data_IF_262704068919
#
_entry.id   IF_262704068919
#
_cell.length_a   1.000
_cell.length_b   1.000
_cell.length_c   1.000
_cell.angle_alpha   90.00
_cell.angle_beta   90.00
_cell.angle_gamma   90.00
#
_symmetry.space_group_name_H-M   'P 1'
#
loop_
_entity.id
_entity.type
_entity.pdbx_description
1 polymer ?
#
# COMPACT_ATOMS: atom_id res chain seq x y z
N UNK A 1 -37.44 -0.86 -6.08
CA UNK A 1 -36.41 -2.06 -5.61
C UNK A 1 -36.27 -3.14 -6.77
N UNK A 2 -35.24 -2.66 -8.36
CA UNK A 2 -35.17 -3.79 -9.54
C UNK A 2 -33.72 -4.97 -9.31
N UNK A 3 -34.03 -5.90 -9.09
CA UNK A 3 -33.16 -6.81 -8.80
C UNK A 3 -32.49 -6.91 -10.16
N UNK A 4 -31.17 -6.47 -9.90
CA UNK A 4 -30.27 -6.42 -10.98
C UNK A 4 -29.38 -8.24 -11.02
N UNK A 5 -30.15 -8.39 -12.25
CA UNK A 5 -30.18 -10.17 -12.83
C UNK A 5 -28.51 -10.59 -12.94
N UNK A 6 -27.97 -11.65 -12.34
CA UNK A 6 -26.63 -11.94 -12.51
C UNK A 6 -26.14 -11.61 -13.61
N UNK A 7 -26.53 -11.87 -15.18
CA UNK A 7 -26.28 -11.17 -16.55
C UNK A 7 -25.49 -9.76 -16.82
N UNK A 8 -26.47 -8.93 -15.95
CA UNK A 8 -25.98 -7.54 -15.95
C UNK A 8 -24.77 -7.04 -15.00
N UNK A 9 -24.78 -7.82 -13.71
CA UNK A 9 -23.71 -8.16 -12.98
C UNK A 9 -22.08 -8.22 -13.70
N UNK A 10 -22.17 -9.41 -14.65
CA UNK A 10 -20.92 -9.80 -15.35
C UNK A 10 -20.75 -9.19 -16.26
N UNK A 11 -21.57 -8.16 -17.34
CA UNK A 11 -21.09 -7.30 -18.18
C UNK A 11 -20.79 -5.93 -17.65
N UNK A 12 -21.48 -5.44 -16.28
CA UNK A 12 -20.73 -4.69 -16.00
C UNK A 12 -18.87 -4.45 -15.33
N UNK A 13 -19.03 -5.72 -15.04
CA UNK A 13 -18.10 -6.68 -14.60
C UNK A 13 -16.74 -6.94 -15.55
N UNK A 14 -16.94 -6.83 -16.85
CA UNK A 14 -16.37 -6.75 -17.95
C UNK A 14 -16.03 -5.63 -18.71
N UNK A 15 -17.19 -4.59 -18.49
CA UNK A 15 -17.02 -2.80 -18.80
C UNK A 15 -15.78 -2.42 -18.03
N UNK A 16 -16.33 -2.71 -16.70
CA UNK A 16 -15.16 -1.97 -15.53
C UNK A 16 -13.55 -2.85 -16.03
N UNK A 17 -13.38 -4.11 -16.24
CA UNK A 17 -12.20 -4.61 -16.54
C UNK A 17 -11.33 -4.66 -18.12
N UNK A 18 -12.65 -3.98 -19.03
CA UNK A 18 -12.29 -3.62 -20.00
C UNK A 18 -11.78 -2.88 -21.09
N UNK A 19 -11.19 -1.64 -20.08
CA UNK A 19 -10.39 -0.54 -20.72
C UNK A 19 -8.73 -1.78 -21.07
N UNK A 20 -8.46 -2.83 -21.48
CA UNK A 20 -7.25 -3.35 -21.92
C UNK A 20 -7.17 -2.29 -23.30
N UNK A 21 -6.31 -1.64 -23.13
CA UNK A 21 -5.78 -1.10 -24.71
C UNK A 21 -4.89 -2.40 -25.30
N UNK A 22 -4.19 -3.17 -25.99
CA UNK A 22 -3.41 -4.04 -26.11
C UNK A 22 -2.40 -2.87 -26.87
N UNK A 23 -1.84 -2.11 -26.94
CA UNK A 23 -1.03 -1.03 -27.83
C UNK A 23 1.05 -1.85 -27.82
N UNK A 24 0.69 -2.69 -28.73
CA UNK A 24 2.34 -2.89 -29.38
C UNK A 24 2.74 -1.53 -29.26
N UNK A 25 3.76 -1.11 -28.26
CA UNK A 25 4.62 0.15 -28.83
C UNK A 25 5.85 -0.85 -28.48
N UNK A 26 6.86 -0.37 -29.62
CA UNK A 26 8.06 -0.25 -29.59
C UNK A 26 8.97 0.92 -28.62
N UNK A 27 9.86 -0.14 -27.88
CA UNK A 27 10.25 0.55 -26.70
C UNK A 27 11.81 1.10 -27.27
N UNK A 28 12.01 2.49 -26.85
CA UNK A 28 13.04 3.28 -27.32
C UNK A 28 14.43 2.67 -26.65
N UNK A 29 15.60 2.32 -26.84
CA UNK A 29 16.55 2.21 -25.63
C UNK A 29 17.03 3.50 -25.14
N UNK A 30 17.02 2.91 -23.93
CA UNK A 30 17.41 4.57 -23.22
C UNK A 30 17.63 4.13 -21.36
N UNK A 31 17.12 3.05 -20.76
CA UNK A 31 17.43 2.06 -19.32
C UNK A 31 17.29 1.77 -19.40
N UNK A 32 18.80 0.85 -18.68
CA UNK A 32 18.76 -0.49 -18.39
C UNK A 32 17.49 -0.94 -17.64
N UNK A 33 17.14 -2.10 -18.04
CA UNK A 33 15.99 -3.10 -17.57
C UNK A 33 16.90 -3.22 -16.05
N UNK A 34 15.49 -2.47 -15.01
CA UNK A 34 15.59 -2.89 -13.62
C UNK A 34 15.82 -4.25 -13.53
N UNK A 35 16.92 -4.93 -13.64
CA UNK A 35 17.13 -6.44 -13.14
C UNK A 35 16.65 -6.69 -11.89
N UNK A 36 15.48 -7.32 -11.22
CA UNK A 36 15.04 -7.60 -10.05
C UNK A 36 16.34 -8.16 -9.19
N UNK A 37 16.27 -7.36 -8.38
CA UNK A 37 17.35 -7.69 -6.66
C UNK A 37 17.02 -9.10 -6.78
N UNK A 38 17.84 -10.10 -7.10
CA UNK A 38 17.30 -11.57 -7.04
C UNK A 38 18.44 -11.90 -5.79
N UNK A 39 18.31 -10.48 -5.59
CA UNK A 39 19.34 -10.96 -3.43
C UNK A 39 17.72 -11.91 -2.74
N UNK A 40 18.49 -12.66 -2.51
CA UNK A 40 17.46 -13.43 -1.70
C UNK A 40 16.79 -12.82 -0.40
N UNK A 41 15.50 -12.75 -0.23
CA UNK A 41 15.15 -12.34 0.80
C UNK A 41 15.99 -12.21 2.31
N UNK A 42 17.22 -13.53 2.79
CA UNK A 42 17.80 -13.36 3.68
C UNK A 42 18.58 -12.42 3.78
N UNK A 43 19.37 -11.70 2.52
CA UNK A 43 20.52 -10.88 2.64
C UNK A 43 19.49 -9.87 2.64
N UNK A 44 18.40 -9.24 2.17
CA UNK A 44 17.75 -8.27 2.81
C UNK A 44 17.41 -7.81 3.98
N UNK A 45 16.74 -9.32 4.89
CA UNK A 45 16.82 -9.08 6.33
C UNK A 45 17.84 -9.23 6.80
N UNK A 46 19.07 -9.63 7.30
CA UNK A 46 20.36 -9.29 7.54
C UNK A 46 20.73 -8.52 7.78
N UNK A 47 20.23 -7.19 7.05
CA UNK A 47 20.74 -5.42 6.97
C UNK A 47 20.18 -5.04 7.67
N UNK A 48 18.79 -5.72 8.57
CA UNK A 48 17.76 -5.20 9.92
C UNK A 48 18.65 -5.66 11.06
N UNK A 49 19.40 -4.06 12.00
CA UNK A 49 19.99 -3.97 12.49
C UNK A 49 18.93 -3.75 13.44
N UNK A 50 19.76 -2.61 14.81
CA UNK A 50 18.97 -1.46 15.43
C UNK A 50 18.91 -0.33 15.29
N UNK A 51 18.74 0.33 14.41
CA UNK A 51 18.11 0.80 13.37
C UNK A 51 17.48 1.74 14.30
N UNK A 52 16.78 2.99 14.34
CA UNK A 52 15.54 3.85 15.00
C UNK A 52 14.34 3.60 13.71
N UNK A 53 14.57 3.27 12.74
CA UNK A 53 13.74 2.66 11.58
C UNK A 53 14.54 2.13 10.62
N UNK A 54 13.82 0.75 10.14
CA UNK A 54 14.33 0.09 8.94
C UNK A 54 12.51 -0.05 8.66
N UNK A 55 13.54 0.00 7.13
CA UNK A 55 11.97 -0.52 6.23
C UNK A 55 12.20 -0.53 5.07
N UNK A 56 11.77 -2.06 4.18
CA UNK A 56 12.41 -2.85 2.72
C UNK A 56 10.96 -2.57 2.15
N UNK A 57 10.86 -1.67 0.90
CA UNK A 57 9.77 -2.06 -0.01
C UNK A 57 9.42 -3.58 -0.82
N UNK A 58 8.66 -4.36 -0.25
CA UNK A 58 8.64 -5.80 -0.72
C UNK A 58 8.05 -5.83 -2.00
N UNK A 59 7.02 -4.38 -2.52
CA UNK A 59 6.45 -4.60 -3.75
C UNK A 59 4.99 -3.71 -3.95
N UNK A 60 4.45 -3.41 -4.98
CA UNK A 60 3.13 -2.15 -4.65
C UNK A 60 2.98 -1.30 -3.32
N UNK A 61 1.94 -1.66 -2.36
CA UNK A 61 2.22 -0.99 -1.01
C UNK A 61 2.59 -1.80 -0.23
N UNK A 62 2.97 -3.02 -0.39
CA UNK A 62 3.92 -3.55 0.87
C UNK A 62 4.79 -3.26 1.03
N UNK A 63 5.26 -2.87 2.18
CA UNK A 63 6.54 -2.71 3.22
C UNK A 63 6.44 -3.02 4.42
N UNK A 64 7.37 -4.09 4.73
CA UNK A 64 8.13 -4.70 5.59
C UNK A 64 8.61 -3.56 6.75
N UNK A 65 8.59 -3.46 7.75
CA UNK A 65 8.87 -2.55 8.57
C UNK A 65 9.63 -3.00 10.07
N UNK A 66 10.92 -2.65 10.39
CA UNK A 66 11.39 -2.90 12.03
C UNK A 66 11.22 -1.72 12.90
N UNK A 67 10.68 -1.89 13.74
CA UNK A 67 10.75 -1.19 14.87
C UNK A 67 10.88 -1.31 16.30
N UNK A 68 12.29 -1.37 16.92
CA UNK A 68 12.65 -2.15 17.84
C UNK A 68 12.65 -3.85 17.70
N UNK A 69 11.74 -4.49 18.71
CA UNK A 69 11.92 -6.11 18.12
C UNK A 69 10.41 -6.31 17.19
N UNK A 70 9.85 -5.36 17.21
CA UNK A 70 8.13 -5.62 15.94
C UNK A 70 8.36 -5.45 14.37
N UNK A 71 7.64 -6.66 13.99
CA UNK A 71 7.99 -5.92 12.71
C UNK A 71 6.13 -6.04 12.22
N UNK A 72 6.04 -5.04 11.29
CA UNK A 72 5.10 -4.47 10.61
C UNK A 72 4.99 -4.58 9.02
N UNK A 73 4.12 -4.93 8.81
CA UNK A 73 3.59 -5.59 7.26
C UNK A 73 2.24 -4.35 6.43
N UNK A 74 2.66 -3.47 5.91
CA UNK A 74 1.43 -2.86 5.56
C UNK A 74 0.93 -3.60 4.26
N UNK A 75 -0.42 -3.50 4.16
CA UNK A 75 -1.33 -3.56 2.82
C UNK A 75 -0.34 -5.13 2.25
N UNK A 76 -0.66 -6.03 2.49
CA UNK A 76 0.28 -7.03 2.05
C UNK A 76 -0.64 -7.75 0.85
N UNK A 77 0.36 -8.03 -0.69
CA UNK A 77 -0.14 -8.49 -1.56
C UNK A 77 1.21 -9.39 -1.91
N UNK A 78 1.13 -10.81 -1.87
CA UNK A 78 2.30 -11.48 -3.05
C UNK A 78 1.59 -12.02 -4.07
N UNK A 79 0.22 -12.16 -4.18
CA UNK A 79 -0.14 -12.71 -5.31
C UNK A 79 0.25 -11.92 -6.79
N UNK A 80 0.63 -13.08 -7.71
CA UNK A 80 0.98 -12.57 -9.23
C UNK A 80 -0.42 -12.07 -10.02
N UNK A 81 -1.59 -11.98 -9.32
CA UNK A 81 -2.95 -11.30 -10.27
C UNK A 81 -3.32 -10.95 -8.79
N UNK A 82 -3.55 -9.58 -8.95
CA UNK A 82 -4.69 -8.67 -8.13
C UNK A 82 -6.15 -8.96 -8.19
N UNK A 83 -7.13 -9.39 -7.89
CA UNK A 83 -8.39 -9.33 -8.22
C UNK A 83 -8.96 -10.48 -7.85
N UNK A 84 -10.31 -10.10 -8.81
CA UNK A 84 -11.29 -11.31 -8.37
C UNK A 84 -11.26 -12.60 -8.63
N UNK A 85 -11.65 -13.78 -7.38
CA UNK A 85 -11.35 -15.09 -7.83
C UNK A 85 -12.50 -15.36 -8.41
N UNK A 86 -12.60 -15.71 -9.36
CA UNK A 86 -13.66 -17.28 -10.03
C UNK A 86 -13.52 -18.33 -10.43
N UNK A 87 -14.08 -19.64 -9.20
CA UNK A 87 -14.03 -20.86 -9.54
C UNK A 87 -12.41 -21.33 -9.19
N UNK A 88 -11.66 -20.43 -8.54
CA UNK A 88 -9.74 -20.61 -8.44
C UNK A 88 -8.97 -19.70 -9.67
N UNK A 89 -9.58 -19.58 -10.15
CA UNK A 89 -9.13 -19.00 -11.26
C UNK A 89 -8.90 -17.05 -10.97
N UNK A 90 -8.03 -16.53 -10.63
CA UNK A 90 -8.08 -14.57 -10.36
C UNK A 90 -8.21 -14.18 -11.99
N UNK A 91 -8.48 -13.48 -11.87
CA UNK A 91 -8.81 -12.23 -12.82
C UNK A 91 -8.81 -10.52 -12.40
N UNK A 92 -7.57 -10.45 -13.43
CA UNK A 92 -7.20 -8.75 -12.69
C UNK A 92 -5.77 -8.64 -13.41
N UNK A 93 -5.07 -7.04 -12.57
CA UNK A 93 -3.88 -7.29 -13.40
C UNK A 93 -2.86 -8.09 -12.66
N UNK A 94 -1.73 -8.18 -13.73
CA UNK A 94 -0.82 -9.18 -13.66
C UNK A 94 0.28 -8.76 -12.48
N UNK A 95 1.58 -8.81 -11.93
CA UNK A 95 2.35 -8.47 -11.26
C UNK A 95 3.51 -8.41 -12.51
N UNK A 96 4.04 -7.39 -12.41
CA UNK A 96 5.26 -6.97 -13.50
C UNK A 96 6.45 -7.60 -12.78
N UNK A 97 7.00 -6.87 -11.71
CA UNK A 97 7.75 -7.20 -10.66
C UNK A 97 7.43 -8.05 -9.98
N UNK A 98 8.29 -9.27 -9.33
CA UNK A 98 8.37 -10.02 -8.53
C UNK A 98 8.08 -9.45 -6.75
N UNK A 99 7.73 -9.97 -5.84
CA UNK A 99 8.15 -9.17 -4.55
C UNK A 99 9.28 -9.49 -3.97
N UNK A 100 9.91 -8.26 -3.45
CA UNK A 100 11.43 -8.48 -3.16
C UNK A 100 12.07 -9.21 -2.54
N UNK A 101 11.13 -9.85 -1.34
CA UNK A 101 11.00 -10.98 -0.27
C UNK A 101 10.25 -11.79 -0.48
N UNK A 102 10.10 -13.25 -0.70
CA UNK A 102 9.07 -14.29 -0.87
C UNK A 102 8.57 -14.28 0.33
N UNK A 103 7.10 -14.68 0.30
CA UNK A 103 6.41 -14.99 1.57
C UNK A 103 6.73 -15.93 2.70
N UNK A 104 7.24 -17.07 2.22
CA UNK A 104 7.95 -17.60 2.88
C UNK A 104 9.42 -17.32 3.54
N UNK A 105 9.72 -16.19 3.16
CA UNK A 105 10.93 -15.50 3.65
C UNK A 105 10.98 -14.71 4.20
N UNK A 106 9.60 -13.83 4.58
CA UNK A 106 9.24 -12.78 5.51
C UNK A 106 9.29 -13.32 7.03
N UNK A 107 10.27 -12.43 8.15
CA UNK A 107 9.68 -12.66 9.27
C UNK A 107 8.02 -12.75 9.88
N UNK A 108 7.78 -13.37 10.71
CA UNK A 108 6.50 -13.17 11.27
C UNK A 108 6.17 -11.32 11.58
N UNK A 109 5.13 -11.11 11.15
CA UNK A 109 4.97 -9.55 11.27
C UNK A 109 4.08 -9.81 12.77
N UNK A 110 4.66 -8.52 13.60
CA UNK A 110 3.21 -8.85 14.69
C UNK A 110 2.33 -7.72 14.49
N UNK A 111 2.25 -7.09 13.63
CA UNK A 111 1.15 -5.94 12.96
C UNK A 111 0.90 -6.55 11.45
N UNK A 112 -0.02 -5.97 11.05
CA UNK A 112 -0.37 -5.62 9.84
C UNK A 112 -1.30 -4.77 9.67
N UNK A 113 -0.98 -3.48 8.91
CA UNK A 113 -1.89 -2.39 8.85
C UNK A 113 -2.59 -2.71 7.36
N UNK A 114 -3.89 -2.47 7.33
CA UNK A 114 -4.07 -2.30 6.13
C UNK A 114 -4.88 -1.10 6.10
N UNK A 115 -4.73 -0.41 4.18
CA UNK A 115 -5.19 0.93 4.36
C UNK A 115 -6.80 1.11 4.00
N UNK A 116 -7.03 0.02 3.63
CA UNK A 116 -8.37 -0.17 2.83
C UNK A 116 -8.96 -1.48 2.29
N UNK A 117 -10.48 -1.73 1.35
CA UNK A 117 -10.51 -3.12 1.00
C UNK A 117 -9.96 -3.17 -0.23
N UNK A 118 -9.50 -2.19 -1.14
CA UNK A 118 -8.96 -2.94 -2.63
C UNK A 118 -8.36 -4.06 -2.63
N UNK A 119 -8.70 -4.87 -3.83
CA UNK A 119 -7.87 -6.39 -3.79
C UNK A 119 -5.90 -6.00 -3.91
N UNK A 120 -5.83 -5.07 -4.57
CA UNK A 120 -4.61 -4.80 -4.50
C UNK A 120 -3.36 -4.14 -2.84
N UNK A 121 -4.71 -3.96 -1.94
CA UNK A 121 -4.12 -3.92 -0.49
C UNK A 121 -4.60 -5.07 0.54
N UNK A 122 -5.81 -5.06 0.27
CA UNK A 122 -6.56 -5.86 1.05
C UNK A 122 -6.23 -7.87 0.32
N UNK A 123 -5.55 -8.02 -0.11
CA UNK A 123 -5.37 -9.48 -0.89
C UNK A 123 -5.83 -10.36 0.16
N UNK A 124 -6.82 -10.88 -0.16
CA UNK A 124 -7.50 -12.65 0.98
C UNK A 124 -6.86 -13.50 0.73
N UNK A 125 -6.27 -13.61 -0.43
CA UNK A 125 -5.48 -14.79 -0.69
C UNK A 125 -3.57 -14.73 0.56
N UNK A 126 -2.84 -13.35 -0.08
CA UNK A 126 -2.08 -13.30 0.85
C UNK A 126 -2.27 -13.28 2.18
N UNK A 127 -3.28 -12.82 2.86
CA UNK A 127 -3.84 -13.04 4.14
C UNK A 127 -3.97 -14.02 4.59
N UNK A 128 -5.03 -15.14 3.99
CA UNK A 128 -5.09 -16.09 4.27
C UNK A 128 -4.09 -17.06 4.43
N UNK A 129 -2.79 -17.16 3.46
CA UNK A 129 -1.22 -17.62 3.83
C UNK A 129 -0.80 -17.16 5.00
N UNK A 130 -0.61 -16.00 5.22
CA UNK A 130 -0.01 -15.17 6.53
C UNK A 130 -0.76 -15.89 7.74
N UNK A 131 -2.07 -15.53 7.61
CA UNK A 131 -2.84 -15.90 8.85
C UNK A 131 -2.54 -17.72 9.49
N UNK A 132 -2.39 -18.46 8.64
CA UNK A 132 -1.86 -19.56 7.83
C UNK A 132 -1.00 -20.24 8.62
N UNK A 133 0.26 -19.89 8.62
CA UNK A 133 1.49 -19.33 9.11
C UNK A 133 1.59 -19.07 10.26
N UNK A 134 0.86 -17.86 10.50
CA UNK A 134 1.24 -17.74 12.24
C UNK A 134 -0.14 -17.45 12.86
N UNK A 135 -0.89 -18.42 13.41
CA UNK A 135 -2.43 -18.58 13.14
C UNK A 135 -2.59 -18.02 15.17
N UNK A 136 -3.15 -17.16 15.32
CA UNK A 136 -3.47 -16.55 16.87
C UNK A 136 -2.21 -15.68 17.03
N UNK A 137 -1.54 -15.30 15.97
CA UNK A 137 0.07 -14.54 16.12
C UNK A 137 -0.11 -13.31 16.17
N UNK A 138 -0.84 -12.50 14.96
CA UNK A 138 -0.62 -11.51 14.55
C UNK A 138 -2.33 -10.44 14.54
N UNK A 139 -1.74 -9.17 15.04
CA UNK A 139 -2.52 -8.47 15.02
C UNK A 139 -2.68 -8.04 13.65
N UNK A 140 -4.35 -7.55 13.38
CA UNK A 140 -4.72 -6.73 12.16
C UNK A 140 -4.82 -5.11 12.63
N UNK A 141 -4.77 -4.22 11.90
CA UNK A 141 -5.25 -3.00 12.15
C UNK A 141 -6.06 -2.60 10.39
N UNK A 142 -7.20 -2.29 10.49
CA UNK A 142 -8.04 -1.96 9.42
C UNK A 142 -9.12 -0.85 9.25
N UNK A 143 -9.03 0.09 8.06
CA UNK A 143 -9.98 1.01 8.27
C UNK A 143 -11.53 0.27 8.47
N UNK A 144 -12.30 1.30 9.10
CA UNK A 144 -13.44 1.20 9.91
C UNK A 144 -14.10 0.68 8.46
N UNK A 145 -15.61 -0.41 8.94
CA UNK A 145 -16.29 -1.38 7.72
C UNK A 145 -15.62 -1.97 6.58
N UNK A 146 -13.85 -2.85 7.12
CA UNK A 146 -13.13 -3.55 5.87
C UNK A 146 -13.10 -4.73 6.59
N UNK A 147 -13.54 -5.17 8.39
CA UNK A 147 -12.68 -6.63 8.38
C UNK A 147 -13.57 -7.45 8.15
N UNK A 148 -14.62 -7.47 7.88
CA UNK A 148 -15.87 -8.44 7.19
C UNK A 148 -15.07 -9.16 5.70
N UNK A 149 -14.20 -8.71 5.53
CA UNK A 149 -13.34 -9.37 4.36
C UNK A 149 -12.18 -10.44 4.93
N UNK A 150 -11.76 -10.52 6.34
CA UNK A 150 -10.86 -11.63 6.58
C UNK A 150 -10.89 -11.34 8.22
N UNK A 151 -12.51 -10.92 8.60
CA UNK A 151 -12.53 -11.33 10.54
C UNK A 151 -12.82 -13.52 10.31
N UNK A 152 -13.34 -14.15 9.28
CA UNK A 152 -13.17 -15.29 9.98
C UNK A 152 -11.46 -16.06 9.56
N UNK A 153 -11.04 -14.95 9.64
CA UNK A 153 -9.06 -15.96 9.60
C UNK A 153 -8.86 -15.70 10.81
N UNK A 154 -7.58 -16.53 11.57
CA UNK A 154 -7.25 -16.61 13.16
C UNK A 154 -6.13 -15.75 13.10
N UNK A 155 -6.49 -14.47 12.98
CA UNK A 155 -5.73 -13.75 13.74
C UNK A 155 -5.68 -13.50 15.20
N UNK A 156 -4.35 -12.81 15.62
CA UNK A 156 -4.80 -12.75 17.19
C UNK A 156 -5.49 -11.70 17.57
N UNK A 157 -5.67 -10.71 16.89
CA UNK A 157 -6.64 -9.86 17.07
C UNK A 157 -6.87 -9.26 15.17
N UNK A 158 -8.08 -8.32 15.33
CA UNK A 158 -8.69 -8.01 13.84
C UNK A 158 -9.43 -6.84 14.44
N UNK A 159 -8.89 -5.37 14.04
CA UNK A 159 -9.43 -4.45 14.99
C UNK A 159 -9.75 -3.15 13.52
N UNK A 160 -10.60 -2.66 13.89
CA UNK A 160 -10.92 -1.19 12.98
C UNK A 160 -10.61 -0.07 13.73
N UNK A 161 -9.83 0.95 13.19
CA UNK A 161 -10.04 2.61 13.57
C UNK A 161 -10.37 2.90 12.50
N UNK A 162 -10.92 4.53 12.50
CA UNK A 162 -11.60 5.47 11.76
C UNK A 162 -10.62 7.07 12.39
N UNK A 163 -10.86 7.47 11.16
CA UNK A 163 -9.52 9.01 11.08
C UNK A 163 -9.83 9.36 12.42
N UNK A 164 -8.61 10.27 12.93
CA UNK A 164 -8.72 10.89 14.03
C UNK A 164 -8.33 9.80 15.37
N UNK A 165 -8.92 8.86 15.52
CA UNK A 165 -8.59 7.65 16.25
C UNK A 165 -7.06 7.26 16.40
N UNK A 166 -6.90 6.70 17.22
CA UNK A 166 -5.56 6.12 17.73
C UNK A 166 -5.24 4.73 18.35
N UNK A 167 -4.65 4.19 18.47
CA UNK A 167 -4.29 2.55 19.41
C UNK A 167 -3.47 2.69 19.29
N UNK A 168 -2.70 1.77 20.45
CA UNK A 168 -1.70 0.58 20.87
C UNK A 168 -1.35 -0.35 20.41
N UNK A 169 -0.14 -1.52 19.75
CA UNK A 169 -0.22 -2.39 19.88
C UNK A 169 1.34 -2.88 20.04
N UNK A 170 1.20 -3.85 20.83
CA UNK A 170 3.31 -3.74 21.21
C UNK A 170 3.95 -3.15 21.09
N UNK A 171 3.41 -2.15 21.90
CA UNK A 171 4.17 -0.35 22.28
C UNK A 171 4.63 0.40 20.83
N UNK A 172 3.71 0.05 19.78
CA UNK A 172 3.34 0.94 18.56
C UNK A 172 2.51 1.79 18.68
N UNK A 173 2.38 3.19 19.10
CA UNK A 173 1.12 3.87 18.63
C UNK A 173 1.37 3.98 17.05
N UNK A 174 -0.02 4.22 16.76
CA UNK A 174 -0.79 4.18 15.52
C UNK A 174 -2.51 4.89 15.62
N UNK A 175 -2.02 6.31 14.81
CA UNK A 175 -3.09 6.99 14.32
C UNK A 175 -3.95 6.93 12.80
N UNK A 176 -4.72 6.55 12.88
CA UNK A 176 -5.26 6.78 11.67
C UNK A 176 -5.57 8.46 11.11
N UNK A 177 -5.16 8.37 10.02
CA UNK A 177 -5.19 9.99 9.18
C UNK A 177 -6.25 10.05 7.90
N UNK A 178 -7.07 10.85 8.23
CA UNK A 178 -7.62 11.50 7.00
C UNK A 178 -6.97 11.40 5.90
N UNK A 179 -7.12 10.39 4.31
CA UNK A 179 -6.68 10.38 2.95
C UNK A 179 -7.78 10.76 2.25
N UNK A 180 -7.13 10.82 0.90
CA UNK A 180 -8.78 11.08 0.22
C UNK A 180 -9.05 10.15 -1.59
N UNK A 181 -9.49 8.85 -0.66
CA UNK A 181 -9.49 7.69 -1.78
C UNK A 181 -11.16 7.44 -1.68
N UNK A 182 -11.18 6.35 -2.10
CA UNK A 182 -12.46 5.19 -2.31
C UNK A 182 -12.10 4.04 -1.31
N UNK A 183 -13.18 3.60 -0.99
CA UNK A 183 -13.29 2.11 0.12
C UNK A 183 -13.39 0.79 -0.53
N UNK A 184 -14.75 1.40 -1.50
CA UNK A 184 -15.57 0.39 -2.05
C UNK A 184 -14.75 -1.25 -2.38
N UNK A 185 -14.93 -2.23 -2.34
CA UNK A 185 -14.06 -3.49 -2.72
C UNK A 185 -14.55 -3.98 -4.25
N UNK A 186 -15.84 -3.87 -4.15
CA UNK A 186 -16.82 -4.18 -5.35
C UNK A 186 -17.47 -3.04 -5.68
N UNK A 187 -17.92 -3.17 -7.19
CA UNK A 187 -18.34 -1.58 -7.86
C UNK A 187 -19.84 -1.58 -7.29
N UNK A 188 -20.39 -0.58 -6.79
CA UNK A 188 -21.82 -0.24 -5.93
C UNK A 188 -21.56 -0.86 -4.64
N UNK A 189 -20.61 -1.38 -4.10
CA UNK A 189 -20.89 -1.22 -2.33
C UNK A 189 -21.03 0.34 -1.38
N UNK A 190 -22.06 0.36 -0.87
CA UNK A 190 -21.56 1.68 0.45
C UNK A 190 -19.98 1.88 0.72
N UNK A 191 -19.73 2.97 0.30
CA UNK A 191 -18.25 3.60 0.74
C UNK A 191 -18.56 4.82 1.25
N UNK A 192 -17.57 5.72 2.15
CA UNK A 192 -17.61 6.75 2.99
C UNK A 192 -17.70 7.79 1.47
N UNK A 193 -16.66 7.75 0.37
CA UNK A 193 -16.33 8.60 -0.26
C UNK A 193 -17.58 9.04 -0.81
N UNK A 194 -18.56 7.73 -1.12
CA UNK A 194 -19.89 8.03 -2.12
C UNK A 194 -21.39 8.85 -1.03
N UNK A 195 -20.65 9.39 0.45
CA UNK A 195 -21.85 9.98 0.71
C UNK A 195 -22.38 8.58 2.60
N UNK A 196 -21.54 7.60 2.09
CA UNK A 196 -22.31 6.51 3.34
C UNK A 196 -20.85 6.66 4.39
N UNK A 197 -20.74 7.96 4.83
CA UNK A 197 -19.61 8.27 6.44
C UNK A 197 -19.88 7.31 7.45
N UNK A 198 -21.01 6.87 7.92
CA UNK A 198 -20.91 5.92 9.21
C UNK A 198 -21.43 4.61 8.35
N UNK A 199 -21.40 4.03 7.66
CA UNK A 199 -21.77 2.84 7.25
C UNK A 199 -21.28 2.35 5.72
N UNK A 200 -20.45 2.73 5.22
CA UNK A 200 -20.03 2.95 4.03
C UNK A 200 -18.12 2.54 4.75
N UNK A 201 -17.56 1.39 3.26
CA UNK A 201 -15.92 0.77 3.73
C UNK A 201 -15.36 2.44 3.73
N UNK A 202 -13.99 2.65 4.94
CA UNK A 202 -13.30 3.40 4.83
C UNK A 202 -12.16 3.35 4.68
N UNK A 203 -11.10 4.04 4.61
CA UNK A 203 -9.49 4.20 3.94
C UNK A 203 -8.91 4.80 4.65
N UNK A 204 -7.69 4.67 5.27
CA UNK A 204 -6.85 5.42 5.86
C UNK A 204 -5.58 5.49 5.30
N UNK A 205 -5.07 6.51 6.06
CA UNK A 205 -3.57 6.70 6.20
C UNK A 205 -3.12 6.12 7.52
N UNK A 206 -2.06 6.07 7.87
CA UNK A 206 -1.39 5.94 9.67
C UNK A 206 -0.01 6.46 9.46
N UNK A 207 -0.13 7.31 10.60
CA UNK A 207 0.95 7.57 11.57
C UNK A 207 1.13 6.71 12.43
N UNK A 208 2.06 6.40 12.56
CA UNK A 208 3.43 5.35 13.41
C UNK A 208 3.87 5.66 14.26
N UNK A 209 4.27 5.28 15.18
CA UNK A 209 5.18 6.37 16.54
C UNK A 209 5.35 4.95 17.69
N UNK A 210 7.08 5.08 17.47
CA UNK A 210 7.73 4.25 18.52
C UNK A 210 9.06 4.72 19.04
N UNK A 211 9.16 4.67 20.26
CA UNK A 211 10.30 5.74 20.76
C UNK A 211 10.93 6.52 20.34
N UNK A 212 9.45 7.72 19.80
CA UNK A 212 10.22 8.94 18.54
C UNK A 212 10.57 8.86 17.58
N UNK A 213 10.70 7.34 16.83
CA UNK A 213 10.55 7.29 15.11
C UNK A 213 8.89 7.05 15.23
N UNK A 214 9.23 7.74 13.92
CA UNK A 214 7.52 8.40 13.25
C UNK A 214 7.85 8.32 12.03
N UNK A 215 7.09 7.67 11.52
CA UNK A 215 6.38 6.98 9.88
C UNK A 215 5.22 7.22 9.62
N UNK A 216 4.71 7.61 8.57
CA UNK A 216 3.88 7.84 7.81
C UNK A 216 3.57 7.43 6.71
N UNK A 217 2.56 6.02 6.87
CA UNK A 217 1.62 5.18 5.74
C UNK A 217 0.76 5.86 5.24
N UNK A 218 0.85 6.50 3.59
CA UNK A 218 -0.22 7.16 3.07
C UNK A 218 -1.56 6.44 2.76
N UNK A 219 -1.25 5.00 2.24
CA UNK A 219 -2.10 3.97 1.69
C UNK A 219 -2.54 4.65 0.43
N UNK A 220 -3.45 4.60 -0.67
CA UNK A 220 -4.13 5.27 -1.81
C UNK A 220 -4.79 6.55 -1.34
N UNK A 221 -4.40 7.82 -1.94
CA UNK A 221 -4.71 9.11 -1.31
C UNK A 221 -4.43 10.03 -3.02
N UNK A 222 -5.68 10.66 -3.15
CA UNK A 222 -5.47 12.11 -3.77
C UNK A 222 -4.47 12.85 -3.16
N UNK A 223 -4.17 14.26 -3.45
CA UNK A 223 -3.28 14.37 -3.52
C UNK A 223 -4.89 15.46 -2.03
N UNK A 224 -4.43 15.91 -0.95
CA UNK A 224 -4.83 16.82 0.30
C UNK A 224 -4.29 17.56 1.24
N UNK A 225 -4.30 18.02 1.95
CA UNK A 225 -3.90 19.06 3.07
C UNK A 225 -4.10 18.14 4.32
N UNK A 226 -4.66 17.39 4.27
CA UNK A 226 -5.20 16.37 5.82
C UNK A 226 -3.88 16.15 6.31
N UNK A 227 -2.47 15.76 5.62
CA UNK A 227 -1.20 15.72 6.22
C UNK A 227 -0.43 16.69 6.89
N UNK A 228 -1.18 17.95 6.70
CA UNK A 228 -1.00 19.26 7.70
C UNK A 228 -1.06 19.04 9.39
N UNK A 229 -1.95 18.38 9.29
CA UNK A 229 -2.41 17.27 10.91
C UNK A 229 -1.17 16.67 11.70
N UNK A 230 -0.55 15.85 10.92
CA UNK A 230 0.54 15.12 11.28
C UNK A 230 1.76 16.08 11.80
N UNK A 231 1.89 15.73 12.78
CA UNK A 231 3.35 15.92 13.87
C UNK A 231 4.17 16.18 12.85
N UNK A 232 5.22 17.51 12.79
CA UNK A 232 6.46 17.59 11.84
C UNK A 232 7.28 16.31 12.20
N UNK A 233 8.52 16.43 11.50
CA UNK A 233 9.68 15.60 11.77
C UNK A 233 9.71 14.12 11.67
N UNK A 234 8.94 13.90 10.14
CA UNK A 234 8.39 12.28 9.94
C UNK A 234 9.50 11.99 9.49
N UNK A 235 10.40 10.72 9.92
CA UNK A 235 11.56 10.05 9.99
C UNK A 235 11.65 9.17 8.46
N UNK A 236 10.04 8.67 8.14
CA UNK A 236 10.04 8.43 6.75
C UNK A 236 8.64 8.63 6.15
N UNK A 237 8.10 9.09 5.34
CA UNK A 237 7.22 9.04 4.32
C UNK A 237 6.99 7.72 3.22
N UNK A 238 5.68 6.95 3.48
CA UNK A 238 5.90 6.35 2.81
C UNK A 238 4.67 6.45 1.86
N UNK A 239 4.85 6.50 0.22
CA UNK A 239 3.39 7.78 -0.34
C UNK A 239 3.29 6.74 -1.82
N UNK A 240 2.05 6.84 -2.76
CA UNK A 240 1.68 5.95 -3.13
C UNK A 240 2.15 7.76 -4.14
N UNK A 241 2.54 6.84 -5.63
CA UNK A 241 3.02 7.36 -6.77
C UNK A 241 2.37 7.32 -8.25
N UNK A 242 1.53 6.00 -8.31
CA UNK A 242 1.18 5.48 -9.55
C UNK A 242 -0.54 5.42 -9.22
N UNK A 243 -0.83 5.20 -10.73
CA UNK A 243 -2.58 4.85 -10.80
C UNK A 243 -2.87 6.36 -10.51
N UNK A 244 -2.43 7.63 -11.18
CA UNK A 244 -2.85 8.94 -11.50
C UNK A 244 -3.87 9.23 -12.35
N UNK A 245 -3.50 8.58 -13.57
CA UNK A 245 -3.93 8.98 -15.24
C UNK A 245 -5.00 8.51 -14.92
N UNK A 246 -6.27 9.05 -15.18
CA UNK A 246 -7.73 9.21 -15.39
C UNK A 246 -8.07 8.87 -13.81
N UNK A 247 -7.75 8.76 -12.83
CA UNK A 247 -7.99 8.41 -11.06
C UNK A 247 -7.65 9.76 -10.40
N UNK A 248 -6.94 11.06 -10.93
CA UNK A 248 -6.19 11.84 -9.95
C UNK A 248 -7.83 12.13 -8.88
N UNK A 249 -8.64 12.05 -8.79
CA UNK A 249 -9.67 12.32 -7.79
C UNK A 249 -9.37 11.46 -6.53
N UNK A 250 -8.72 10.61 -7.03
CA UNK A 250 -8.73 9.11 -5.81
C UNK A 250 -6.89 8.50 -5.54
N UNK A 251 -6.18 9.28 -6.86
CA UNK A 251 -4.84 9.24 -6.70
C UNK A 251 -4.10 10.07 -6.70
N UNK A 252 -2.93 10.34 -6.03
CA UNK A 252 -2.00 11.24 -6.43
C UNK A 252 -0.98 11.49 -7.14
N UNK A 253 -0.02 11.96 -7.92
CA UNK A 253 0.43 12.38 -9.09
C UNK A 253 2.00 12.20 -8.19
N UNK A 254 3.30 12.08 -8.89
CA UNK A 254 4.37 12.02 -7.96
C UNK A 254 4.62 13.19 -7.51
N UNK A 255 4.27 14.47 -8.13
CA UNK A 255 4.62 16.07 -7.13
C UNK A 255 3.79 16.23 -6.13
N UNK A 256 2.55 15.78 -6.47
CA UNK A 256 1.91 15.71 -5.27
C UNK A 256 1.99 15.05 -4.10
N UNK A 257 2.47 13.56 -4.11
CA UNK A 257 3.00 12.88 -2.99
C UNK A 257 4.16 13.72 -2.06
N UNK A 258 5.09 14.10 -2.93
CA UNK A 258 6.47 14.60 -2.99
C UNK A 258 5.83 16.02 -2.23
N UNK A 259 4.80 16.52 -2.43
CA UNK A 259 4.90 18.06 -1.44
C UNK A 259 3.89 17.68 -0.39
N UNK A 260 2.91 16.48 0.00
CA UNK A 260 2.33 15.81 1.28
C UNK A 260 3.63 15.46 1.86
N UNK A 261 4.63 14.67 1.45
CA UNK A 261 5.60 14.31 2.33
C UNK A 261 6.34 15.66 2.75
N UNK A 262 7.05 16.80 1.71
CA UNK A 262 6.96 17.93 2.71
C UNK A 262 6.42 18.69 3.63
N UNK A 263 5.01 18.46 3.82
CA UNK A 263 4.20 18.99 4.49
C UNK A 263 3.96 18.82 5.73
N UNK A 264 4.61 17.52 6.08
CA UNK A 264 5.13 16.46 7.17
C UNK A 264 6.27 17.08 7.78
N UNK A 265 7.10 17.56 7.28
CA UNK A 265 8.80 17.61 7.32
C UNK A 265 9.50 16.40 7.19
N UNK A 266 9.05 15.54 6.21
CA UNK A 266 10.01 14.47 6.19
C UNK A 266 11.19 14.20 5.68
N UNK A 267 11.68 13.50 6.40
CA UNK A 267 13.03 13.24 5.98
C UNK A 267 13.50 12.80 4.87
N UNK A 268 12.87 11.71 4.60
CA UNK A 268 12.85 10.98 3.44
C UNK A 268 11.44 10.25 2.95
N UNK A 269 10.83 10.03 1.80
CA UNK A 269 9.92 9.29 0.89
C UNK A 269 10.41 8.30 0.24
N UNK A 270 9.94 7.28 0.39
CA UNK A 270 9.41 6.01 0.08
C UNK A 270 8.52 5.95 -0.56
N UNK A 271 8.35 5.64 -2.31
CA UNK A 271 7.44 5.84 -3.18
C UNK A 271 7.07 4.72 -2.98
N UNK A 272 5.63 3.98 -2.96
CA UNK A 272 4.60 3.04 -3.22
C UNK A 272 4.13 2.93 -4.45
N UNK A 273 2.92 1.78 -4.91
CA UNK A 273 1.94 1.65 -5.29
C UNK A 273 2.63 2.26 -6.90
N UNK A 274 3.52 1.44 -7.53
CA UNK A 274 4.10 1.62 -8.90
C UNK A 274 4.78 0.55 -9.21
N UNK A 275 5.19 0.33 -10.57
CA UNK A 275 5.95 -0.33 -11.24
C UNK A 275 5.80 -2.37 -10.53
N UNK A 276 4.49 -2.38 -10.16
CA UNK A 276 4.30 -3.50 -9.59
C UNK A 276 3.43 -4.10 -10.10
N UNK A 277 1.90 -2.87 -10.73
CA UNK A 277 0.48 -3.80 -11.66
C UNK A 277 0.43 -2.82 -12.39
N UNK A 278 -0.28 -2.77 -13.44
CA UNK A 278 -0.30 -1.70 -14.37
C UNK A 278 -2.17 -1.60 -13.94
N UNK A 279 -2.28 -0.63 -13.71
CA UNK A 279 -3.87 0.03 -12.84
C UNK A 279 -4.28 1.06 -13.72
N UNK A 280 -3.60 2.00 -14.56
CA UNK A 280 -3.75 2.93 -15.44
C UNK A 280 -2.91 3.21 -16.68
N UNK A 281 -3.40 4.29 -17.41
CA UNK A 281 -2.64 4.42 -18.58
C UNK A 281 -1.26 5.32 -18.66
N UNK A 282 -0.70 5.59 -17.39
CA UNK A 282 0.56 6.30 -17.48
C UNK A 282 1.71 4.95 -17.37
N UNK A 283 3.02 5.25 -18.31
CA UNK A 283 3.56 4.45 -18.87
C UNK A 283 4.26 4.22 -17.36
N UNK A 284 4.63 2.66 -16.67
CA UNK A 284 4.95 1.67 -15.52
C UNK A 284 5.95 2.83 -14.80
N UNK A 285 7.17 3.33 -15.85
CA UNK A 285 8.46 3.72 -15.27
C UNK A 285 8.28 5.88 -15.25
N UNK A 286 6.83 6.24 -15.58
CA UNK A 286 6.49 7.40 -15.31
C UNK A 286 6.79 7.48 -14.06
N UNK A 287 5.67 7.35 -12.93
CA UNK A 287 6.33 7.80 -11.84
C UNK A 287 7.23 8.08 -11.42
N UNK A 288 8.08 7.23 -10.89
CA UNK A 288 9.24 6.86 -10.26
C UNK A 288 10.50 8.45 -11.11
N UNK A 289 10.08 8.42 -12.21
CA UNK A 289 11.43 8.93 -13.16
C UNK A 289 10.95 10.54 -12.68
N UNK A 290 9.27 11.10 -12.56
CA UNK A 290 8.80 12.24 -12.26
C UNK A 290 9.34 12.45 -10.75
N UNK A 291 8.70 11.31 -10.02
CA UNK A 291 9.58 11.66 -8.47
C UNK A 291 10.93 11.78 -8.46
N UNK A 292 11.79 11.32 -9.05
CA UNK A 292 13.56 11.74 -9.03
C UNK A 292 13.60 13.43 -9.43
N UNK A 293 13.08 13.64 -10.22
CA UNK A 293 12.95 15.16 -10.95
C UNK A 293 12.63 15.94 -10.15
N UNK A 294 11.63 15.36 -9.23
CA UNK A 294 10.87 16.48 -8.53
C UNK A 294 11.28 16.87 -7.07
N UNK A 295 12.47 15.51 -6.31
CA UNK A 295 12.77 15.47 -5.15
C UNK A 295 14.43 15.90 -5.30
N UNK A 296 14.74 15.48 -6.40
CA UNK A 296 16.11 16.88 -6.83
C UNK A 296 16.47 17.94 -6.61
N UNK A 297 15.57 18.54 -7.05
CA UNK A 297 14.59 20.19 -7.11
C UNK A 297 14.46 20.32 -5.47
N UNK A 298 13.79 19.48 -5.27
CA UNK A 298 13.37 19.98 -3.59
C UNK A 298 14.56 19.46 -2.31
N UNK A 299 15.72 18.63 -2.70
CA UNK A 299 16.59 18.28 -2.05
C UNK A 299 15.87 17.27 -1.02
N UNK A 300 14.45 16.43 -1.37
CA UNK A 300 14.15 15.43 -0.59
C UNK A 300 14.92 14.00 -0.89
N UNK A 301 14.82 13.44 0.20
CA UNK A 301 15.57 11.82 0.04
C UNK A 301 15.11 10.80 -0.55
N UNK A 302 15.34 10.05 -1.49
CA UNK A 302 13.83 9.25 -2.16
C UNK A 302 14.34 7.99 -0.94
N UNK A 303 13.80 7.34 -0.74
CA UNK A 303 14.71 6.02 0.06
C UNK A 303 14.46 4.85 -0.32
N UNK A 304 13.78 4.56 -1.20
CA UNK A 304 13.58 3.03 -1.95
C UNK A 304 13.43 3.58 -3.63
N UNK A 305 14.08 2.97 -4.77
CA UNK A 305 13.37 3.24 -5.88
C UNK A 305 12.91 1.84 -6.44
N UNK A 306 13.41 0.97 -6.10
CA UNK A 306 13.19 -0.63 -6.27
C UNK A 306 12.72 -1.47 -5.28
N UNK A 307 11.67 -2.43 -5.53
CA UNK A 307 11.49 -3.21 -4.91
C UNK A 307 13.13 -4.07 -4.37
N UNK A 308 12.98 -4.23 -2.85
CA UNK A 308 14.41 -4.64 -2.07
C UNK A 308 15.20 -3.88 -1.81
N UNK A 309 15.01 -2.38 -1.97
CA UNK A 309 15.55 -1.28 -1.57
C UNK A 309 15.31 -1.21 -0.03
N UNK A 310 15.80 -0.36 0.53
CA UNK A 310 15.65 -0.78 2.31
C UNK A 310 16.35 0.58 2.80
N UNK A 311 14.89 1.49 3.64
CA UNK A 311 15.73 2.75 4.08
C UNK A 311 15.95 2.44 5.42
N UNK A 312 17.27 3.12 5.90
CA UNK A 312 17.45 2.77 7.51
C UNK A 312 17.92 4.46 8.33
N UNK A 313 17.41 4.48 9.18
CA UNK A 313 17.47 5.41 10.03
C UNK A 313 17.92 5.44 11.34
N UNK A 314 19.15 5.79 11.94
CA UNK A 314 19.34 6.14 13.37
C UNK A 314 19.51 7.43 13.90
N UNK A 315 19.22 7.85 14.82
CA UNK A 315 19.54 9.20 15.59
C UNK A 315 20.31 9.17 16.12
#
# INVERSE_FOLDING_TARGET
MQEFGRREFVKTVLLASGAFVTTTQSFGRGLADPTPHSGSGGAILHGAGNERVWACWVGHSTVLIKLGESWLLTDPVFADVVGLNILGLRIGPRRILPPAIGLDEIPRPDIILLSHAHMDHMDRWTLEKLSSMWPNQIAVLSATHTVDVINDLPWKSCEEIDWGETTSISGITIRALEVRHNGWRFPGEPCRSNGFKRTGRSYNGYEIEYEGARIVFGGDTAYTDAFRSVQPEIDLAIMPIGSYEGYSAFHCNPEEALAMSMMMHARAVMPIHHLTFRQSPEPIREPLARLIRAADTNKLHIAAKLPGNTYKYSA
#
